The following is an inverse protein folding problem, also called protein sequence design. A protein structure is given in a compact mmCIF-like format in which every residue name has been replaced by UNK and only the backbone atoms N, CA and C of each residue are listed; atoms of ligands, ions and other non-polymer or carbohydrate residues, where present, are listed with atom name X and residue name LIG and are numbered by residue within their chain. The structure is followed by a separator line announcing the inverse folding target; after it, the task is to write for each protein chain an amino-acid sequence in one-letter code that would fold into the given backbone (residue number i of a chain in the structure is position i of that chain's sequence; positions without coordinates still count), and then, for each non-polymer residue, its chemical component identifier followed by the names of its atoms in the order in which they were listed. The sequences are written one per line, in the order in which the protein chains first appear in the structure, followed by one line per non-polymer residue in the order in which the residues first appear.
data_IF_025420492228
#
_entry.id   IF_025420492228
#
_cell.length_a   1.000
_cell.length_b   1.000
_cell.length_c   1.000
_cell.angle_alpha   90.00
_cell.angle_beta   90.00
_cell.angle_gamma   90.00
#
_symmetry.space_group_name_H-M   'P 1'
#
loop_
_entity.id
_entity.type
_entity.pdbx_description
1 polymer ?
#
# COMPACT_ATOMS: atom_id res chain seq x y z
N UNK A 1 19.85 -0.66 -19.15
CA UNK A 1 18.31 -0.06 -19.55
C UNK A 1 17.85 -0.33 -20.69
N UNK A 2 16.17 -0.53 -21.06
CA UNK A 2 15.98 -1.14 -22.09
C UNK A 2 15.58 0.60 -23.12
N UNK A 3 16.07 0.41 -24.04
CA UNK A 3 15.63 1.58 -25.46
C UNK A 3 14.31 1.64 -25.80
N UNK A 4 13.65 3.04 -26.00
CA UNK A 4 12.48 3.28 -26.07
C UNK A 4 11.71 2.25 -26.96
N UNK A 5 12.14 1.71 -28.29
CA UNK A 5 11.48 0.51 -28.73
C UNK A 5 11.33 -0.54 -28.14
N UNK A 6 12.29 -1.16 -27.00
CA UNK A 6 11.95 -2.25 -26.22
C UNK A 6 10.85 -1.98 -25.43
N UNK A 7 10.92 -0.51 -24.85
CA UNK A 7 9.49 0.04 -23.70
C UNK A 7 8.70 -0.46 -24.58
N UNK A 8 8.69 0.18 -25.88
CA UNK A 8 7.11 0.32 -26.68
C UNK A 8 6.65 -0.94 -27.20
N UNK A 9 7.98 -1.91 -27.33
CA UNK A 9 7.40 -3.74 -27.49
C UNK A 9 6.72 -3.61 -26.18
N UNK A 10 7.48 -4.25 -24.46
CA UNK A 10 7.10 -4.68 -23.50
C UNK A 10 6.34 -4.06 -23.52
N UNK A 11 5.12 -2.98 -23.26
CA UNK A 11 3.88 -2.61 -22.81
C UNK A 11 2.64 -2.65 -24.42
N UNK A 12 3.73 -2.81 -25.52
CA UNK A 12 2.21 -3.48 -26.70
C UNK A 12 2.40 -5.17 -26.36
N UNK A 13 3.37 -5.77 -26.05
CA UNK A 13 3.18 -7.08 -25.93
C UNK A 13 2.59 -7.31 -24.57
N UNK A 14 2.38 -6.83 -23.72
CA UNK A 14 2.31 -7.34 -22.29
C UNK A 14 1.20 -6.72 -21.60
N UNK A 15 1.41 -5.38 -21.45
CA UNK A 15 0.57 -4.14 -20.67
C UNK A 15 -1.26 -4.72 -20.72
N UNK A 16 -1.55 -5.47 -21.98
CA UNK A 16 -3.17 -6.12 -21.26
C UNK A 16 -2.87 -7.25 -20.17
N UNK A 17 -2.06 -7.91 -20.32
CA UNK A 17 -1.75 -9.57 -19.23
C UNK A 17 -1.59 -8.34 -18.37
N UNK A 18 -0.70 -7.71 -18.02
CA UNK A 18 -0.44 -7.18 -16.52
C UNK A 18 -1.42 -6.71 -15.44
N UNK A 19 -2.65 -6.63 -16.34
CA UNK A 19 -4.10 -5.95 -15.60
C UNK A 19 -4.74 -7.52 -15.45
N UNK A 20 -4.38 -8.37 -15.79
CA UNK A 20 -5.86 -9.59 -16.11
C UNK A 20 -5.05 -10.60 -14.71
N UNK A 21 -4.32 -10.34 -14.16
CA UNK A 21 -3.93 -10.58 -12.60
C UNK A 21 -5.12 -11.26 -11.71
N UNK A 22 -4.93 -12.15 -10.79
CA UNK A 22 -5.56 -12.55 -9.95
C UNK A 22 -5.59 -11.62 -8.97
N UNK A 23 -6.62 -11.46 -7.88
CA UNK A 23 -6.23 -10.37 -6.68
C UNK A 23 -5.60 -11.53 -5.65
N UNK A 24 -5.02 -11.26 -4.75
CA UNK A 24 -4.30 -11.84 -3.63
C UNK A 24 -5.21 -12.78 -3.13
N UNK A 25 -6.60 -12.42 -2.71
CA UNK A 25 -7.39 -13.32 -1.60
C UNK A 25 -7.69 -14.78 -2.83
N UNK A 26 -8.24 -14.62 -4.14
CA UNK A 26 -8.24 -15.50 -4.86
C UNK A 26 -7.12 -16.91 -5.27
N UNK A 27 -6.05 -16.08 -5.25
CA UNK A 27 -4.73 -16.70 -5.32
C UNK A 27 -4.61 -17.25 -3.79
N UNK A 28 -5.20 -16.99 -2.60
CA UNK A 28 -4.85 -17.70 -1.01
C UNK A 28 -6.10 -18.91 -0.88
N UNK A 29 -7.00 -18.47 -2.06
CA UNK A 29 -8.58 -19.32 -1.78
C UNK A 29 -8.22 -20.48 -3.04
N UNK A 30 -7.22 -20.00 -3.42
CA UNK A 30 -7.25 -21.10 -4.53
C UNK A 30 -6.26 -22.34 -3.71
N UNK A 31 -5.02 -21.92 -3.34
CA UNK A 31 -4.22 -22.49 -2.01
C UNK A 31 -2.72 -22.69 -2.90
N UNK A 32 -2.56 -21.62 -3.71
CA UNK A 32 -1.18 -21.33 -4.57
C UNK A 32 -0.65 -20.86 -3.32
N UNK A 33 -0.76 -20.60 -2.21
CA UNK A 33 -0.17 -20.30 -1.48
C UNK A 33 -0.59 -20.41 -0.22
N UNK A 34 -0.11 -21.53 0.15
CA UNK A 34 -0.57 -22.70 1.22
C UNK A 34 -0.42 -22.25 2.83
N UNK A 35 1.01 -21.00 3.14
CA UNK A 35 1.36 -20.64 4.00
C UNK A 35 0.50 -19.58 4.52
N UNK A 36 -0.40 -18.82 3.38
CA UNK A 36 -1.08 -17.75 3.97
C UNK A 36 -2.70 -18.32 4.21
N UNK A 37 -2.98 -19.81 3.93
CA UNK A 37 -4.81 -19.99 4.54
C UNK A 37 -4.76 -19.87 5.48
N UNK A 38 -6.42 -19.50 5.51
CA UNK A 38 -6.91 -18.32 6.95
C UNK A 38 -6.00 -17.10 7.15
N UNK A 39 -5.23 -16.57 6.35
CA UNK A 39 -5.18 -15.18 6.63
C UNK A 39 -5.78 -14.32 6.21
N UNK A 40 -6.02 -13.08 7.17
CA UNK A 40 -6.88 -11.72 7.05
C UNK A 40 -6.36 -10.98 5.85
N UNK A 41 -7.42 -10.69 4.76
CA UNK A 41 -7.16 -10.13 3.36
C UNK A 41 -7.38 -8.42 3.43
N UNK A 42 -6.94 -7.34 3.75
CA UNK A 42 -7.74 -6.44 3.54
C UNK A 42 -7.52 -5.37 2.39
N UNK A 43 -8.80 -5.49 1.44
CA UNK A 43 -8.81 -4.89 0.24
C UNK A 43 -8.13 -3.49 0.48
N UNK A 44 -7.07 -2.27 0.19
CA UNK A 44 -7.01 -1.24 0.32
C UNK A 44 -6.74 -0.54 -1.68
N UNK A 45 -7.37 0.50 -1.72
CA UNK A 45 -6.83 1.04 -2.61
C UNK A 45 -5.84 0.99 -3.85
N UNK A 46 -4.81 1.00 -3.41
CA UNK A 46 -3.61 0.72 -3.94
C UNK A 46 -2.69 -0.45 -3.72
N UNK A 47 -2.91 -1.35 -2.74
CA UNK A 47 -2.50 -1.89 -2.09
C UNK A 47 -3.24 -2.90 -0.87
N UNK A 48 -3.08 -4.31 -1.06
CA UNK A 48 -3.97 -5.15 -0.04
C UNK A 48 -3.04 -5.73 0.63
N UNK A 49 -3.61 -5.39 2.05
CA UNK A 49 -2.35 -5.90 3.24
C UNK A 49 -3.49 -7.19 3.96
N UNK A 50 -2.25 -8.21 3.51
CA UNK A 50 -2.27 -9.66 4.05
C UNK A 50 -1.15 -9.92 6.11
N UNK A 51 -2.41 -10.43 6.79
CA UNK A 51 -1.64 -10.48 7.92
C UNK A 51 -2.34 -11.84 8.79
N UNK A 52 -2.15 -12.54 9.61
CA UNK A 52 -2.15 -13.59 10.32
C UNK A 52 -1.62 -13.78 11.33
N UNK A 53 -2.50 -14.03 12.75
CA UNK A 53 -1.44 -14.16 14.09
C UNK A 53 -0.27 -15.19 14.17
N UNK A 54 -0.16 -16.03 13.31
CA UNK A 54 0.97 -16.90 13.10
C UNK A 54 2.34 -16.63 11.73
N UNK A 55 1.79 -15.68 11.50
CA UNK A 55 2.76 -14.57 10.60
C UNK A 55 3.23 -13.97 10.96
N UNK A 56 4.73 -14.31 11.86
CA UNK A 56 5.15 -13.79 13.18
C UNK A 56 6.76 -13.88 11.83
N UNK A 57 7.74 -12.71 12.53
CA UNK A 57 9.25 -13.07 11.99
C UNK A 57 9.96 -14.82 13.29
N UNK A 58 10.89 -14.95 12.57
CA UNK A 58 12.15 -15.47 14.08
C UNK A 58 12.17 -15.12 15.48
N UNK A 59 11.81 -13.72 15.45
CA UNK A 59 11.69 -13.39 16.81
C UNK A 59 10.46 -13.27 17.20
N UNK A 60 8.91 -13.90 16.69
CA UNK A 60 7.45 -13.21 17.55
C UNK A 60 7.14 -12.18 16.53
N UNK A 61 7.56 -10.87 15.85
CA UNK A 61 7.20 -10.36 16.03
C UNK A 61 5.87 -10.41 14.60
N UNK A 62 5.37 -9.80 14.98
CA UNK A 62 4.19 -9.80 13.88
C UNK A 62 4.47 -9.25 12.47
N UNK A 63 4.36 -10.03 11.02
CA UNK A 63 4.54 -9.21 9.92
C UNK A 63 2.96 -8.91 9.42
N UNK A 64 2.88 -7.99 8.56
CA UNK A 64 1.88 -7.78 7.41
C UNK A 64 2.55 -7.83 6.23
N UNK A 65 1.97 -8.14 4.80
CA UNK A 65 2.34 -8.43 3.63
C UNK A 65 1.50 -7.73 2.67
N UNK A 66 2.22 -6.66 2.50
CA UNK A 66 1.62 -5.78 1.68
C UNK A 66 1.82 -5.72 0.19
N UNK A 67 0.76 -6.49 -1.00
CA UNK A 67 0.53 -6.45 -2.03
C UNK A 67 0.39 -5.40 -2.80
N UNK A 68 1.11 -4.94 -3.50
CA UNK A 68 0.63 -3.58 -4.48
C UNK A 68 0.44 -3.83 -5.82
N UNK A 69 -0.73 -3.19 -5.88
CA UNK A 69 -1.49 -3.28 -7.38
C UNK A 69 -1.29 -2.46 -8.62
N UNK A 70 -1.25 -2.36 -9.29
CA UNK A 70 -2.03 -1.58 -10.98
C UNK A 70 -3.23 -0.79 -10.48
N UNK A 71 -4.02 -1.45 -9.52
CA UNK A 71 -5.22 -0.03 -9.87
C UNK A 71 -4.52 1.06 -9.22
N UNK A 72 -6.00 2.22 -9.76
CA UNK A 72 -5.78 3.63 -10.06
C UNK A 72 -7.30 3.69 -9.03
N UNK A 73 -6.96 4.59 -8.32
CA UNK A 73 -7.89 5.70 -7.55
C UNK A 73 -7.83 7.06 -7.45
N UNK A 74 -8.91 7.49 -7.85
CA UNK A 74 -9.10 9.00 -7.68
C UNK A 74 -10.31 9.24 -7.74
N UNK A 75 -10.91 9.95 -6.16
CA UNK A 75 -12.00 10.71 -6.10
C UNK A 75 -12.95 9.31 -5.56
N UNK A 76 -12.06 8.54 -4.58
CA UNK A 76 -12.80 6.98 -4.50
C UNK A 76 -13.79 6.53 -5.60
N UNK A 77 -13.27 6.57 -6.75
CA UNK A 77 -13.73 6.25 -8.31
C UNK A 77 -12.28 5.21 -8.52
N UNK A 78 -12.74 3.59 -9.07
CA UNK A 78 -11.60 2.98 -9.68
C UNK A 78 -11.63 3.35 -11.01
N UNK A 79 -10.85 3.91 -11.70
CA UNK A 79 -10.69 4.75 -12.87
C UNK A 79 -9.78 3.49 -13.85
N UNK A 80 -9.19 2.04 -13.52
CA UNK A 80 -8.90 1.03 -14.22
C UNK A 80 -7.60 0.96 -13.57
N UNK A 81 -6.48 0.52 -14.39
CA UNK A 81 -5.15 0.25 -13.88
C UNK A 81 -4.23 0.35 -15.05
N UNK A 82 -2.72 0.85 -14.63
CA UNK A 82 -1.71 1.25 -15.09
C UNK A 82 -0.96 0.16 -15.42
N UNK A 83 -0.36 -0.54 -16.41
CA UNK A 83 0.40 -1.64 -16.59
C UNK A 83 1.50 -0.65 -15.94
N UNK A 84 2.45 -2.25 -15.32
CA UNK A 84 3.73 -1.83 -14.37
C UNK A 84 3.59 -1.16 -13.72
N UNK A 85 2.54 -0.40 -13.00
CA UNK A 85 2.93 0.54 -11.99
C UNK A 85 3.15 0.14 -10.70
N UNK A 86 2.59 -1.12 -10.29
CA UNK A 86 3.62 -1.93 -8.81
C UNK A 86 4.91 -1.89 -8.85
N UNK A 87 5.69 -2.22 -9.73
CA UNK A 87 6.83 -2.80 -10.52
C UNK A 87 7.68 -1.52 -10.42
N UNK A 88 7.42 0.17 -11.02
CA UNK A 88 7.84 1.05 -10.83
C UNK A 88 7.78 1.86 -9.11
N UNK A 89 6.74 1.55 -9.28
CA UNK A 89 6.28 2.08 -7.81
C UNK A 89 7.39 1.83 -6.59
N UNK A 90 7.80 -0.17 -6.74
CA UNK A 90 8.45 -1.07 -6.17
C UNK A 90 10.02 -0.31 -6.57
N UNK A 91 10.44 0.00 -7.74
CA UNK A 91 11.81 0.61 -7.92
C UNK A 91 11.90 1.94 -6.98
N UNK A 92 11.09 2.65 -7.14
CA UNK A 92 11.37 4.03 -6.27
C UNK A 92 11.19 4.24 -5.54
N UNK A 93 9.90 3.10 -4.43
CA UNK A 93 10.34 2.86 -3.12
C UNK A 93 11.45 2.84 -2.47
N UNK A 94 11.63 1.47 -3.23
CA UNK A 94 13.59 0.70 -2.42
C UNK A 94 14.29 1.65 -2.36
N UNK A 95 14.09 2.58 -3.79
CA UNK A 95 15.52 3.78 -3.76
C UNK A 95 15.25 4.55 -2.95
N UNK A 96 14.18 5.51 -2.33
CA UNK A 96 13.73 6.20 -1.89
C UNK A 96 14.18 5.86 -0.45
N UNK A 97 13.79 4.55 0.18
CA UNK A 97 14.06 4.04 0.78
C UNK A 97 15.30 3.84 1.85
N UNK A 98 16.11 3.75 0.76
CA UNK A 98 17.67 3.29 0.95
C UNK A 98 18.56 4.50 0.69
N UNK A 99 17.69 5.49 0.26
CA UNK A 99 18.23 7.06 0.88
C UNK A 99 18.04 7.62 2.10
N UNK A 100 16.84 7.19 2.63
CA UNK A 100 15.95 7.70 3.84
C UNK A 100 16.17 7.16 5.48
N UNK A 101 16.53 5.73 5.47
CA UNK A 101 16.44 4.76 6.14
C UNK A 101 17.13 4.93 7.66
N UNK A 102 18.59 5.04 6.81
CA UNK A 102 19.71 5.61 8.29
C UNK A 102 19.35 6.70 9.05
N UNK A 103 18.66 7.50 8.71
CA UNK A 103 18.45 8.76 9.27
C UNK A 103 16.81 8.25 9.84
N UNK A 104 15.95 8.18 9.25
CA UNK A 104 14.15 7.91 9.46
C UNK A 104 13.77 6.55 10.42
N UNK A 105 14.64 5.63 10.22
CA UNK A 105 14.45 4.57 10.44
C UNK A 105 13.15 3.54 9.46
N UNK A 106 12.78 2.48 9.62
CA UNK A 106 12.23 1.48 8.76
C UNK A 106 11.31 0.79 9.63
N UNK A 107 9.95 0.76 9.03
CA UNK A 107 8.99 -0.18 9.60
C UNK A 107 8.96 -1.52 8.96
N UNK A 108 9.77 -1.68 7.37
CA UNK A 108 9.83 -2.60 6.74
C UNK A 108 11.14 -3.28 6.95
N UNK A 109 10.43 -4.88 6.90
CA UNK A 109 11.54 -5.87 6.90
C UNK A 109 12.87 -6.42 5.83
N UNK A 110 13.61 -6.40 5.98
CA UNK A 110 14.77 -6.66 5.39
C UNK A 110 14.59 -8.42 4.76
N UNK A 111 14.30 -8.73 3.57
CA UNK A 111 14.27 -10.08 3.15
C UNK A 111 15.59 -10.41 2.12
N UNK A 112 16.25 -11.24 2.40
CA UNK A 112 17.34 -11.16 1.51
C UNK A 112 16.95 -12.14 0.57
N UNK A 113 17.59 -11.80 -0.90
CA UNK A 113 17.06 -12.28 -2.04
C UNK A 113 15.62 -11.57 -2.39
N UNK A 114 15.10 -10.74 -1.71
CA UNK A 114 13.61 -9.67 -2.35
C UNK A 114 14.17 -9.10 -2.90
N UNK A 115 14.30 -9.10 -4.67
CA UNK A 115 14.40 -7.91 -5.25
C UNK A 115 13.63 -6.70 -5.32
N UNK A 116 13.86 -5.35 -5.25
CA UNK A 116 13.68 -4.32 -5.47
C UNK A 116 11.94 -3.93 -6.45
N UNK A 117 12.22 -4.77 -7.31
CA UNK A 117 11.26 -5.25 -8.16
C UNK A 117 9.77 -5.77 -7.66
N UNK A 118 10.27 -6.58 -6.65
CA UNK A 118 9.03 -6.91 -5.54
C UNK A 118 7.89 -6.21 -5.74
N UNK A 119 6.58 -6.42 -5.80
CA UNK A 119 5.09 -6.12 -5.65
C UNK A 119 4.71 -6.66 -4.11
N UNK A 120 5.39 -7.30 -2.87
CA UNK A 120 5.38 -7.46 -1.91
C UNK A 120 6.58 -7.13 -0.84
N UNK A 121 5.65 -6.54 0.05
CA UNK A 121 6.24 -5.46 1.11
C UNK A 121 6.33 -6.68 1.98
N UNK A 122 7.55 -6.58 2.99
CA UNK A 122 6.85 -6.99 4.68
C UNK A 122 7.10 -5.65 5.47
N UNK A 123 6.50 -5.90 6.32
CA UNK A 123 6.13 -4.50 7.36
C UNK A 123 5.73 -5.24 8.18
N UNK A 124 6.14 -4.09 9.57
CA UNK A 124 5.19 -4.45 11.01
C UNK A 124 3.96 -4.19 11.20
N UNK A 125 3.53 -5.19 11.52
CA UNK A 125 2.18 -4.86 11.96
C UNK A 125 1.64 -4.23 12.71
N UNK A 126 0.31 -3.17 12.64
CA UNK A 126 0.64 -1.75 13.54
C UNK A 126 -1.06 -2.34 14.07
N UNK A 127 -1.28 -1.70 15.35
CA UNK A 127 -2.53 -1.69 15.90
C UNK A 127 -3.75 -1.18 14.37
N UNK A 128 -3.73 -0.20 13.96
CA UNK A 128 -4.41 0.40 13.16
C UNK A 128 -4.74 -0.31 11.77
N UNK A 129 -4.29 -1.25 11.73
CA UNK A 129 -4.22 -2.52 10.64
C UNK A 129 -5.91 -3.00 11.22
N UNK A 130 -6.13 -3.40 12.08
CA UNK A 130 -7.87 -4.05 12.65
C UNK A 130 -8.78 -3.24 12.73
N UNK A 131 -8.33 -1.97 13.02
CA UNK A 131 -9.66 -1.43 13.10
C UNK A 131 -9.95 -0.77 11.56
N UNK A 132 -9.41 -1.08 10.51
CA UNK A 132 -10.00 -0.28 8.93
C UNK A 132 -9.38 0.95 8.65
N UNK A 133 -8.42 1.62 9.89
CA UNK A 133 -7.65 2.74 9.87
C UNK A 133 -6.83 3.48 9.25
N UNK A 134 -6.99 3.99 7.95
CA UNK A 134 -6.07 4.47 7.07
C UNK A 134 -4.88 5.16 8.56
N UNK A 135 -3.66 4.18 8.26
CA UNK A 135 -2.56 4.76 8.81
C UNK A 135 -1.58 4.91 7.61
N UNK A 136 -0.92 5.91 7.02
CA UNK A 136 0.38 5.42 6.22
C UNK A 136 1.35 5.54 7.50
N UNK A 137 1.93 4.56 7.41
CA UNK A 137 3.19 4.33 8.05
C UNK A 137 3.95 4.67 7.18
N UNK A 138 5.05 5.55 7.01
CA UNK A 138 6.35 5.75 6.21
C UNK A 138 7.74 6.25 7.70
N UNK A 139 8.30 5.12 7.78
CA UNK A 139 9.71 5.54 8.31
C UNK A 139 9.23 5.78 9.85
N UNK A 140 8.14 4.93 10.74
CA UNK A 140 8.57 3.90 11.61
C UNK A 140 7.93 5.27 12.76
N UNK A 141 6.79 6.15 12.22
CA UNK A 141 6.11 7.66 12.76
C UNK A 141 4.88 7.25 12.32
N UNK A 142 4.00 7.38 13.45
CA UNK A 142 2.35 7.97 12.53
C UNK A 142 2.23 8.87 11.48
N UNK A 143 1.59 8.90 10.43
CA UNK A 143 1.96 10.27 9.63
C UNK A 143 0.73 11.02 10.05
N UNK A 144 0.29 10.88 11.14
CA UNK A 144 -0.92 11.45 11.80
C UNK A 144 -0.74 12.79 12.36
N UNK A 145 0.68 12.86 12.65
CA UNK A 145 0.99 14.08 12.96
C UNK A 145 1.04 15.75 12.32
N UNK A 146 1.25 14.98 11.04
CA UNK A 146 1.42 16.77 10.00
C UNK A 146 0.23 16.82 9.28
N UNK A 147 -1.07 16.11 8.82
CA UNK A 147 -1.92 16.64 8.31
C UNK A 147 -3.12 16.28 9.26
N UNK A 148 -3.52 17.44 10.41
CA UNK A 148 -4.92 17.63 10.51
C UNK A 148 -5.81 17.67 9.70
N UNK A 149 -6.76 16.41 9.15
CA UNK A 149 -8.05 16.34 8.27
C UNK A 149 -9.21 16.44 9.54
N UNK A 150 -8.69 17.54 10.08
CA UNK A 150 -9.97 17.95 10.79
C UNK A 150 -10.24 19.70 10.38
N UNK A 151 -10.23 19.54 9.07
CA UNK A 151 -11.22 20.75 8.42
C UNK A 151 -11.63 20.64 7.24
N UNK A 152 -12.67 20.58 6.46
CA UNK A 152 -13.58 20.20 5.72
C UNK A 152 -14.47 18.73 5.70
N UNK A 153 -14.83 18.35 6.66
CA UNK A 153 -15.86 17.81 6.60
C UNK A 153 -16.69 17.77 8.01
N UNK A 154 -18.10 19.07 8.32
CA UNK A 154 -18.60 19.21 9.29
C UNK A 154 -19.55 19.95 9.55
N UNK A 155 -20.36 20.93 8.81
CA UNK A 155 -21.39 20.49 9.71
C UNK A 155 -22.90 20.73 8.35
N UNK A 156 -23.57 20.23 9.42
CA UNK A 156 -25.16 20.59 8.53
C UNK A 156 -25.72 21.59 8.54
N UNK A 157 -26.64 21.88 7.51
CA UNK A 157 -27.63 23.07 7.30
C UNK A 157 -27.90 23.53 8.39
N UNK A 158 -27.74 25.00 8.29
CA UNK A 158 -28.89 25.86 8.71
C UNK A 158 -28.33 27.46 8.18
N UNK A 159 -30.11 28.00 8.19
CA UNK A 159 -30.31 29.48 7.59
C UNK A 159 -29.93 30.55 7.86
N UNK A 160 -29.63 31.10 7.10
CA UNK A 160 -29.51 33.14 6.98
C UNK A 160 -28.95 33.55 8.57
N UNK A 161 -28.24 34.50 7.92
CA UNK A 161 -27.13 35.50 8.93
C UNK A 161 -26.58 35.37 10.09
N UNK A 162 -25.74 36.14 9.88
CA UNK A 162 -24.65 36.22 11.35
C UNK A 162 -23.86 35.53 11.98
N UNK A 163 -22.44 35.88 11.49
CA UNK A 163 -21.14 35.99 12.54
C UNK A 163 -21.58 35.35 13.79
N UNK A 164 -19.84 34.15 14.16
CA UNK A 164 -19.08 34.81 15.04
C UNK A 164 -17.88 33.85 14.82
N UNK A 165 -16.32 34.42 14.83
CA UNK A 165 -15.13 33.98 14.70
C UNK A 165 -15.12 32.84 16.70
N UNK A 166 -14.49 31.89 16.67
CA UNK A 166 -14.22 31.73 18.24
C UNK A 166 -13.07 30.99 18.09
N UNK A 167 -11.76 31.78 18.69
CA UNK A 167 -10.38 32.15 18.75
C UNK A 167 -10.02 30.11 19.43
N UNK A 168 -8.73 29.81 19.07
CA UNK A 168 -8.40 28.94 20.00
C UNK A 168 -9.15 27.58 20.41
#
# INVERSE_FOLDING_TARGET
MLDEQQIRDLVTEHGATVNQGRPIKQIIEDGDMPRLSGATVLEGKVSDSVFRENLVTKAGQPIRLMFRNNRISTHDVNRGAIPFKDQVLAFNHDHMLNLVKDVLGSSQFHVEGLLPSSTVIPAEKSESDYAGKRTAFIYGRKFNQYFSVSTLVGCKRARRGNFQLCRS
#
